data_IF_810632749100
#
_entry.id   IF_810632749100
#
_cell.length_a   1.000
_cell.length_b   1.000
_cell.length_c   1.000
_cell.angle_alpha   90.00
_cell.angle_beta   90.00
_cell.angle_gamma   90.00
#
_symmetry.space_group_name_H-M   'P 1'
#
loop_
_entity.id
_entity.type
_entity.pdbx_description
1 polymer ?
#
# COMPACT_ATOMS: atom_id res chain seq x y z
N UNK A 1 -8.54 -2.27 -37.54
CA UNK A 1 -8.19 -3.05 -36.23
C UNK A 1 -9.02 -2.72 -35.10
N UNK A 2 -9.21 -3.43 -34.39
CA UNK A 2 -10.08 -3.14 -33.03
C UNK A 2 -8.64 -3.46 -31.83
N UNK A 3 -8.24 -2.06 -31.51
CA UNK A 3 -6.97 -1.93 -30.47
C UNK A 3 -7.46 -2.38 -29.13
N UNK A 4 -7.08 -3.69 -28.88
CA UNK A 4 -7.45 -4.20 -27.74
C UNK A 4 -6.91 -3.34 -26.47
N UNK A 5 -7.52 -3.07 -25.14
CA UNK A 5 -7.01 -2.16 -24.27
C UNK A 5 -7.20 -3.07 -22.77
N UNK A 6 -6.38 -2.89 -21.85
CA UNK A 6 -6.63 -3.49 -20.33
C UNK A 6 -6.54 -2.34 -19.59
N UNK A 7 -7.51 -2.40 -18.28
CA UNK A 7 -7.83 -1.18 -17.79
C UNK A 7 -6.97 -2.10 -16.35
N UNK A 8 -6.18 -1.32 -15.74
CA UNK A 8 -5.53 -1.81 -14.35
C UNK A 8 -5.60 -0.61 -13.11
N UNK A 9 -6.40 -1.18 -12.35
CA UNK A 9 -6.90 0.00 -11.43
C UNK A 9 -6.35 -0.98 -9.86
N UNK A 10 -5.86 0.30 -8.77
CA UNK A 10 -5.87 -0.06 -7.88
C UNK A 10 -6.37 0.97 -6.74
N UNK A 11 -7.19 0.49 -5.89
CA UNK A 11 -7.82 0.79 -5.17
C UNK A 11 -8.02 0.42 -3.75
N UNK A 12 -7.75 1.64 -2.56
CA UNK A 12 -7.33 1.31 -1.04
C UNK A 12 -8.34 1.84 -0.65
N UNK A 13 -8.72 1.60 0.51
CA UNK A 13 -10.15 2.20 1.16
C UNK A 13 -10.90 2.78 0.55
N UNK A 14 -11.81 2.32 -0.52
CA UNK A 14 -12.42 3.22 -1.41
C UNK A 14 -12.24 4.06 -2.32
N UNK A 15 -10.74 4.48 -2.16
CA UNK A 15 -10.19 5.41 -3.01
C UNK A 15 -9.26 5.17 -3.99
N UNK A 16 -9.24 5.75 -5.19
CA UNK A 16 -8.26 4.98 -6.77
C UNK A 16 -6.81 5.83 -6.61
N UNK A 17 -6.70 5.07 -6.11
CA UNK A 17 -4.79 5.23 -6.22
C UNK A 17 -4.11 5.57 -7.83
N UNK A 18 -4.42 4.50 -8.40
CA UNK A 18 -3.60 3.92 -9.49
C UNK A 18 -5.13 3.52 -10.10
N UNK A 19 -4.97 4.52 -11.69
CA UNK A 19 -5.61 3.58 -12.97
C UNK A 19 -4.57 4.55 -14.40
N UNK A 20 -5.10 2.85 -15.12
CA UNK A 20 -3.56 3.11 -15.78
C UNK A 20 -4.11 2.04 -17.06
N UNK A 21 -4.44 2.53 -18.46
CA UNK A 21 -4.90 1.94 -19.68
C UNK A 21 -3.91 1.46 -20.40
N UNK A 22 -3.79 0.47 -20.46
CA UNK A 22 -2.61 0.18 -21.34
C UNK A 22 -3.27 -0.46 -22.73
N UNK A 23 -2.36 -0.21 -23.78
CA UNK A 23 -3.06 -0.36 -25.39
C UNK A 23 -1.41 -1.37 -25.92
N UNK A 24 -1.90 -2.31 -26.59
CA UNK A 24 -0.83 -3.00 -27.15
C UNK A 24 -1.59 -4.47 -27.45
N UNK A 25 -0.74 -5.70 -27.95
CA UNK A 25 -1.21 -6.91 -28.28
C UNK A 25 -0.98 -7.34 -26.80
N UNK A 26 -2.11 -7.48 -26.32
CA UNK A 26 -2.61 -7.57 -24.53
C UNK A 26 -3.11 -9.08 -25.04
N UNK A 27 -3.83 -9.94 -26.44
CA UNK A 27 -4.14 -11.28 -27.08
C UNK A 27 -3.23 -12.57 -26.07
N UNK A 28 -2.83 -11.99 -25.26
CA UNK A 28 -1.91 -13.18 -24.61
C UNK A 28 -1.41 -13.10 -23.08
N UNK A 29 -1.65 -12.30 -22.36
CA UNK A 29 -1.37 -12.72 -21.27
C UNK A 29 -2.98 -12.60 -20.24
N UNK A 30 -3.69 -14.02 -20.26
CA UNK A 30 -4.49 -14.86 -19.61
C UNK A 30 -4.06 -14.52 -17.87
N UNK A 31 -3.15 -14.64 -17.57
CA UNK A 31 -2.80 -15.02 -16.07
C UNK A 31 -2.10 -13.68 -15.70
N UNK A 32 -2.38 -12.93 -14.70
CA UNK A 32 -2.07 -11.76 -14.20
C UNK A 32 -1.28 -12.09 -13.05
N UNK A 33 -1.51 -13.24 -12.18
CA UNK A 33 -1.03 -13.58 -11.00
C UNK A 33 0.66 -13.30 -10.89
N UNK A 34 1.60 -13.81 -11.93
CA UNK A 34 3.32 -13.17 -11.68
C UNK A 34 3.12 -11.40 -11.52
N UNK A 35 2.54 -10.82 -11.99
CA UNK A 35 2.31 -9.86 -11.84
C UNK A 35 1.74 -8.73 -10.23
N UNK A 36 0.79 -10.17 -10.24
CA UNK A 36 0.06 -9.45 -8.68
C UNK A 36 1.22 -10.19 -7.38
N UNK A 37 1.91 -11.16 -7.32
CA UNK A 37 2.64 -11.51 -6.33
C UNK A 37 3.74 -10.69 -6.29
N UNK A 38 4.36 -9.92 -7.83
CA UNK A 38 5.43 -8.93 -7.35
C UNK A 38 4.61 -7.79 -6.63
N UNK A 39 3.61 -7.58 -6.87
CA UNK A 39 3.22 -6.28 -6.55
C UNK A 39 2.93 -6.16 -5.00
N UNK A 40 2.31 -7.85 -4.63
CA UNK A 40 2.18 -8.32 -2.77
C UNK A 40 3.34 -8.00 -2.22
N UNK A 41 4.50 -8.67 -2.66
CA UNK A 41 5.84 -8.68 -2.36
C UNK A 41 6.37 -6.89 -2.28
N UNK A 42 6.30 -6.03 -3.01
CA UNK A 42 6.49 -4.85 -3.15
C UNK A 42 5.25 -4.01 -1.70
N UNK A 43 4.36 -4.22 -1.75
CA UNK A 43 3.82 -4.35 -0.81
C UNK A 43 4.01 -4.47 0.56
N UNK A 44 4.53 -5.22 0.89
CA UNK A 44 4.85 -5.97 2.19
C UNK A 44 6.24 -5.20 2.75
N UNK A 45 7.21 -5.37 1.99
CA UNK A 45 8.19 -4.53 2.02
C UNK A 45 8.18 -3.15 2.12
N UNK A 46 7.48 -2.49 1.16
CA UNK A 46 6.85 -1.16 1.47
C UNK A 46 6.33 -0.61 2.22
N UNK A 47 5.17 -1.71 3.24
CA UNK A 47 4.78 -1.26 4.22
C UNK A 47 5.54 -1.33 5.60
N UNK A 48 6.12 -2.38 5.69
CA UNK A 48 7.36 -2.70 6.80
C UNK A 48 8.18 -1.27 6.68
N UNK A 49 8.59 -0.93 5.62
CA UNK A 49 9.38 0.69 5.72
C UNK A 49 8.94 1.52 5.45
N UNK A 50 7.59 1.63 5.48
CA UNK A 50 6.82 2.57 6.00
C UNK A 50 6.20 2.86 7.10
N UNK A 51 6.08 1.95 8.23
CA UNK A 51 5.99 1.68 9.48
C UNK A 51 7.52 1.78 10.32
N UNK A 52 8.26 1.55 9.92
CA UNK A 52 10.16 1.99 10.26
C UNK A 52 10.43 3.76 10.02
N UNK A 53 10.00 4.14 9.25
CA UNK A 53 10.13 5.61 8.57
C UNK A 53 8.89 6.31 9.69
N UNK A 54 7.77 6.21 10.18
CA UNK A 54 6.89 6.57 10.31
C UNK A 54 6.21 7.45 8.94
N UNK A 55 5.77 6.92 8.17
CA UNK A 55 4.99 7.21 6.95
C UNK A 55 6.10 8.07 6.34
N UNK A 56 7.52 8.33 6.17
CA UNK A 56 8.31 9.06 5.70
C UNK A 56 8.68 8.35 4.77
N UNK A 57 8.73 7.20 4.30
CA UNK A 57 9.47 6.12 3.21
C UNK A 57 8.91 6.77 1.56
N UNK A 58 10.01 6.81 0.85
CA UNK A 58 9.54 7.31 -0.41
C UNK A 58 9.46 8.23 -0.35
N UNK A 59 9.27 9.15 0.32
CA UNK A 59 9.18 10.88 0.06
C UNK A 59 7.70 10.90 0.21
N UNK A 60 6.81 10.09 0.81
CA UNK A 60 6.03 9.86 1.72
C UNK A 60 5.74 11.07 2.70
N UNK A 61 4.47 11.63 3.32
CA UNK A 61 4.40 12.70 4.26
C UNK A 61 4.86 11.99 5.46
N UNK A 62 5.65 12.15 6.74
CA UNK A 62 6.00 11.63 8.04
C UNK A 62 4.81 11.89 8.45
N UNK A 63 4.50 10.99 9.30
CA UNK A 63 2.88 10.69 9.91
C UNK A 63 3.26 12.23 11.31
N UNK A 64 1.88 12.70 11.85
CA UNK A 64 1.92 13.45 12.72
C UNK A 64 2.15 13.09 14.00
N UNK A 65 3.23 14.08 14.99
CA UNK A 65 3.67 13.36 16.23
C UNK A 65 2.40 12.78 16.66
N UNK A 66 2.91 12.03 18.11
CA UNK A 66 2.13 11.94 19.16
C UNK A 66 1.69 13.41 20.03
N UNK A 67 0.65 13.27 20.44
CA UNK A 67 0.27 14.20 21.70
C UNK A 67 1.43 14.16 22.52
N UNK A 68 1.97 15.28 23.29
CA UNK A 68 3.18 15.39 23.91
C UNK A 68 2.35 14.24 25.48
N UNK A 69 1.18 14.49 26.14
CA UNK A 69 0.66 13.54 27.12
C UNK A 69 0.58 12.29 26.64
N UNK A 70 0.47 12.00 25.52
CA UNK A 70 0.27 10.74 24.95
C UNK A 70 1.57 9.82 24.95
N UNK A 71 2.50 10.95 24.19
CA UNK A 71 4.10 10.20 23.91
C UNK A 71 4.41 9.66 25.57
N UNK A 72 4.17 11.03 26.39
CA UNK A 72 4.86 10.57 27.59
C UNK A 72 4.31 9.24 28.12
N UNK A 73 2.79 8.69 28.28
CA UNK A 73 2.28 7.83 28.88
C UNK A 73 2.95 6.68 27.65
N UNK A 74 2.70 6.87 26.67
CA UNK A 74 3.62 5.53 25.99
C UNK A 74 4.99 5.58 26.29
N UNK A 75 5.63 6.44 26.44
CA UNK A 75 7.04 6.34 26.69
C UNK A 75 7.28 5.46 28.04
N UNK A 76 6.69 5.68 28.95
CA UNK A 76 6.16 4.61 30.55
C UNK A 76 5.78 3.20 30.41
N UNK A 77 4.76 3.01 29.49
CA UNK A 77 3.90 1.62 29.10
C UNK A 77 4.65 0.91 27.92
N UNK A 78 4.95 1.37 27.13
CA UNK A 78 5.83 0.80 25.52
C UNK A 78 7.14 1.91 25.50
N UNK A 79 8.11 1.59 26.28
CA UNK A 79 8.96 2.18 26.20
C UNK A 79 9.67 2.01 24.68
N UNK A 80 10.74 3.05 23.80
CA UNK A 80 10.90 2.50 22.87
C UNK A 80 9.80 2.53 21.33
N UNK A 81 8.62 2.30 21.50
CA UNK A 81 7.69 1.45 20.44
C UNK A 81 7.29 2.66 20.00
N UNK A 82 7.31 2.92 18.33
CA UNK A 82 6.84 4.15 17.29
C UNK A 82 5.38 4.31 17.03
N UNK A 83 5.50 5.34 16.11
CA UNK A 83 3.91 5.57 16.13
C UNK A 83 3.45 5.08 15.25
N UNK A 84 2.33 4.52 15.94
CA UNK A 84 0.89 3.29 15.12
C UNK A 84 1.52 1.81 15.65
N UNK A 85 2.56 1.83 16.31
CA UNK A 85 2.92 0.77 17.16
C UNK A 85 2.94 0.67 18.31
N UNK A 86 1.93 -0.34 18.80
CA UNK A 86 1.60 -0.33 20.41
C UNK A 86 1.87 -1.88 20.92
N UNK A 87 1.24 -2.66 20.04
CA UNK A 87 1.62 -4.33 20.06
C UNK A 87 2.40 -5.23 18.69
N UNK A 88 2.48 -4.16 17.60
CA UNK A 88 2.81 -4.33 16.32
C UNK A 88 1.52 -4.95 15.49
N UNK A 89 0.12 -4.64 15.71
CA UNK A 89 -0.91 -5.83 15.76
C UNK A 89 -1.25 -5.14 13.85
N UNK A 90 -0.98 -4.12 14.04
CA UNK A 90 -1.57 -2.80 12.77
C UNK A 90 -0.56 -3.20 11.70
N UNK A 91 0.77 -2.94 12.81
CA UNK A 91 2.11 -3.29 11.52
C UNK A 91 1.88 -4.92 10.74
N UNK A 92 1.65 -5.86 12.06
CA UNK A 92 2.15 -7.12 10.64
C UNK A 92 0.42 -7.35 10.21
N UNK A 93 -0.80 -6.96 10.76
CA UNK A 93 -1.86 -7.08 9.54
C UNK A 93 -1.89 -6.23 8.00
N UNK A 94 -1.07 -5.53 7.90
CA UNK A 94 -0.87 -4.19 6.92
C UNK A 94 0.40 -5.13 6.23
N UNK A 95 1.56 -5.19 7.24
CA UNK A 95 2.74 -6.49 6.34
C UNK A 95 2.45 -7.62 5.70
N UNK A 96 1.99 -8.61 6.55
CA UNK A 96 0.79 -9.58 6.37
C UNK A 96 -0.45 -9.62 6.10
N UNK A 97 -0.93 -9.05 4.99
CA UNK A 97 -2.60 -8.79 4.51
C UNK A 97 -2.75 -10.51 4.55
N UNK A 98 -4.19 -10.66 4.71
CA UNK A 98 -4.65 -11.47 4.19
C UNK A 98 -4.86 -11.50 2.62
N UNK A 99 -4.50 -12.66 1.99
CA UNK A 99 -4.26 -12.21 0.40
C UNK A 99 -4.78 -13.20 -0.62
N UNK A 100 -5.76 -12.92 -1.36
CA UNK A 100 -6.64 -13.31 -2.77
C UNK A 100 -6.23 -12.98 -3.41
N UNK A 101 -5.77 -14.26 -4.24
CA UNK A 101 -5.38 -13.97 -5.59
C UNK A 101 -6.16 -15.20 -6.79
N UNK A 102 -6.14 -14.46 -7.62
CA UNK A 102 -6.73 -14.81 -9.10
C UNK A 102 -5.79 -14.61 -10.64
N UNK A 103 -6.19 -15.08 -11.69
CA UNK A 103 -5.69 -14.34 -12.90
C UNK A 103 -5.98 -13.13 -13.13
N UNK A 104 -6.63 -12.55 -12.65
CA UNK A 104 -7.35 -11.10 -13.00
C UNK A 104 -7.24 -10.14 -11.69
N UNK A 105 -7.33 -10.85 -10.78
CA UNK A 105 -7.33 -9.86 -8.97
C UNK A 105 -6.68 -10.36 -8.54
N UNK A 106 -6.00 -8.96 -7.41
CA UNK A 106 -5.35 -9.46 -6.19
C UNK A 106 -5.90 -8.11 -4.95
N UNK A 107 -6.13 -8.98 -4.59
CA UNK A 107 -6.91 -8.36 -2.88
C UNK A 107 -6.10 -8.91 -1.84
N UNK A 108 -5.67 -7.32 -1.26
CA UNK A 108 -4.77 -7.13 0.21
C UNK A 108 -5.69 -6.99 1.32
N UNK A 109 -6.13 -7.67 2.46
CA UNK A 109 -7.20 -7.51 3.15
C UNK A 109 -6.22 -7.48 4.32
N UNK A 110 -6.78 -5.87 5.15
CA UNK A 110 -5.60 -5.97 6.16
C UNK A 110 -6.90 -5.59 7.43
N UNK A 111 -6.83 -6.84 7.81
CA UNK A 111 -7.94 -7.87 9.08
C UNK A 111 -7.30 -6.95 10.49
N UNK A 112 -7.72 -5.18 10.72
CA UNK A 112 -7.26 -4.81 11.98
C UNK A 112 -8.66 -3.32 12.13
N UNK A 113 -9.38 -4.00 13.47
CA UNK A 113 -10.39 -2.92 13.65
C UNK A 113 -9.48 -1.39 13.97
N UNK A 114 -8.42 -1.31 14.29
CA UNK A 114 -7.64 0.50 14.15
C UNK A 114 -7.09 0.97 12.89
N UNK A 115 -7.37 -0.21 11.97
CA UNK A 115 -6.74 0.60 10.83
C UNK A 115 -7.44 1.52 10.65
N UNK A 116 -8.48 1.74 10.11
CA UNK A 116 -9.64 2.52 9.66
C UNK A 116 -9.59 3.68 10.20
N UNK A 117 -9.14 4.03 11.45
CA UNK A 117 -8.79 5.26 12.69
C UNK A 117 -7.86 5.97 12.05
N UNK A 118 -6.85 5.42 11.17
CA UNK A 118 -5.72 6.16 10.64
C UNK A 118 -5.76 5.76 9.01
N UNK A 119 -6.43 5.08 8.52
CA UNK A 119 -6.79 5.10 7.02
C UNK A 119 -7.95 5.92 6.22
N UNK A 120 -8.98 6.04 6.67
CA UNK A 120 -10.25 6.57 6.24
C UNK A 120 -9.92 7.61 5.83
N UNK A 121 -10.38 8.91 4.60
CA UNK A 121 -10.41 9.82 4.89
C UNK A 121 -11.31 10.64 5.94
N UNK A 122 -12.27 9.99 6.38
CA UNK A 122 -13.44 10.88 7.31
C UNK A 122 -13.14 12.11 8.26
N UNK A 123 -13.98 13.14 8.26
CA UNK A 123 -13.52 14.08 9.25
C UNK A 123 -13.61 13.96 10.13
N UNK A 124 -12.52 14.18 11.04
CA UNK A 124 -11.75 13.73 12.11
C UNK A 124 -11.41 15.22 12.93
N UNK A 125 -11.30 14.87 14.48
CA UNK A 125 -11.50 16.47 15.38
C UNK A 125 -9.95 16.03 16.35
N UNK A 126 -10.08 14.37 17.09
CA UNK A 126 -9.35 14.35 17.69
C UNK A 126 -7.89 13.41 17.22
N UNK A 127 -7.83 12.76 16.48
CA UNK A 127 -7.06 11.62 15.86
C UNK A 127 -6.37 11.83 14.52
N UNK A 128 -5.42 12.22 14.61
CA UNK A 128 -4.94 13.00 13.07
C UNK A 128 -4.61 11.52 12.36
N UNK A 129 -5.01 11.71 11.16
CA UNK A 129 -4.90 10.54 9.76
C UNK A 129 -3.17 10.48 10.25
N UNK A 130 -3.16 9.12 10.33
CA UNK A 130 -1.77 8.60 9.71
C UNK A 130 -1.97 7.13 8.53
N UNK A 131 -2.08 7.54 6.96
CA UNK A 131 -2.48 6.95 6.28
C UNK A 131 -1.20 5.71 6.16
N UNK A 132 -1.04 4.62 6.41
CA UNK A 132 -0.23 3.44 6.03
C UNK A 132 -0.41 2.91 4.71
N UNK A 133 -1.26 2.91 4.20
CA UNK A 133 -1.91 2.17 3.06
C UNK A 133 -1.75 3.10 1.89
N UNK A 134 -1.26 4.29 1.78
CA UNK A 134 -1.26 5.32 0.65
C UNK A 134 -0.12 4.70 -0.32
N UNK A 135 -0.50 4.59 -1.72
CA UNK A 135 0.94 4.45 -2.31
C UNK A 135 2.06 5.94 -2.59
N UNK A 136 3.12 6.07 -2.62
CA UNK A 136 4.15 7.23 -2.71
C UNK A 136 4.05 7.37 -4.38
N UNK A 137 4.26 8.13 -5.05
CA UNK A 137 4.34 8.57 -6.82
C UNK A 137 5.62 7.54 -6.87
N UNK A 138 6.48 6.99 -6.33
CA UNK A 138 7.88 5.87 -6.35
C UNK A 138 6.94 4.52 -6.68
N UNK A 139 6.54 4.20 -6.14
CA UNK A 139 5.67 2.94 -5.71
C UNK A 139 4.54 2.83 -7.31
N UNK A 140 3.60 3.81 -7.03
CA UNK A 140 3.11 4.06 -8.04
C UNK A 140 3.74 3.96 -9.38
N UNK A 141 5.12 3.81 -10.05
CA UNK A 141 6.17 4.01 -10.62
C UNK A 141 6.88 2.61 -10.62
N UNK A 142 7.28 1.92 -9.81
CA UNK A 142 7.36 0.78 -9.60
C UNK A 142 6.39 -0.69 -10.41
N UNK A 143 5.13 -0.03 -9.94
CA UNK A 143 3.89 -1.39 -10.06
C UNK A 143 3.81 -0.81 -11.52
N UNK A 144 4.05 0.36 -12.20
CA UNK A 144 3.53 0.18 -13.54
C UNK A 144 4.88 -0.39 -14.58
N UNK A 145 6.13 -0.15 -13.65
CA UNK A 145 7.60 -0.72 -14.16
C UNK A 145 7.32 -2.66 -14.13
N UNK A 146 6.78 -2.65 -13.03
CA UNK A 146 5.73 -4.23 -13.17
C UNK A 146 5.05 -4.80 -14.43
N UNK A 147 3.89 -3.80 -14.19
CA UNK A 147 2.98 -4.32 -15.41
C UNK A 147 3.57 -4.34 -16.60
N UNK A 148 4.75 -3.42 -17.44
CA UNK A 148 5.29 -2.83 -18.16
C UNK A 148 6.24 -4.39 -19.00
N UNK A 149 7.04 -4.80 -17.72
CA UNK A 149 7.80 -5.91 -17.94
C UNK A 149 7.31 -7.24 -18.50
N UNK A 150 6.32 -7.45 -17.68
CA UNK A 150 5.23 -8.91 -17.81
C UNK A 150 4.60 -8.71 -19.13
N UNK A 151 4.07 -7.49 -19.92
CA UNK A 151 3.73 -7.39 -21.32
C UNK A 151 4.66 -7.11 -22.06
N UNK A 152 5.20 -6.60 -22.16
CA UNK A 152 6.69 -6.09 -23.14
C UNK A 152 8.26 -6.53 -23.17
N UNK A 153 8.13 -7.67 -21.79
CA UNK A 153 9.82 -7.91 -22.00
C UNK A 153 10.48 -6.96 -21.40
N UNK A 154 10.20 -5.75 -21.13
CA UNK A 154 11.20 -4.72 -21.27
C UNK A 154 11.55 -3.87 -19.83
N UNK A 155 13.12 -4.61 -19.64
CA UNK A 155 13.33 -4.11 -18.52
C UNK A 155 13.93 -2.29 -18.22
N UNK A 156 13.06 -1.70 -18.06
CA UNK A 156 13.21 -0.34 -17.92
C UNK A 156 14.17 0.27 -16.72
N UNK A 157 14.91 0.64 -17.43
CA UNK A 157 16.24 1.65 -16.29
C UNK A 157 15.82 2.64 -15.78
#
# INVERSE_FOLDING_TARGET
MRSSSIQFTVDIAGERQLSRTLHGLLGRVADWRPVFEAIAEDWSESRAATFGQEGAFEGGRKWAPLSERYARWKARHFPGMPILQRTGALQRATTQPVTELSAQQLVLTIDNDYAVYHQSPAPRQVLPRRPFASLTRLQRGRWVGILRRHIWGEDTA
#
